data_IF_474120282314
#
_entry.id   IF_474120282314
#
_cell.length_a   1.000
_cell.length_b   1.000
_cell.length_c   1.000
_cell.angle_alpha   90.00
_cell.angle_beta   90.00
_cell.angle_gamma   90.00
#
_symmetry.space_group_name_H-M   'P 1'
#
loop_
_entity.id
_entity.type
_entity.pdbx_description
1 polymer ?
#
# COMPACT_ATOMS: atom_id res chain seq x y z
N UNK A 1 22.18 14.28 20.14
CA UNK A 1 20.65 14.25 19.97
C UNK A 1 21.12 12.62 19.77
N UNK A 2 21.07 11.48 20.65
CA UNK A 2 20.55 9.88 20.13
C UNK A 2 19.81 9.54 19.31
N UNK A 3 19.92 9.82 18.14
CA UNK A 3 18.72 9.31 17.09
C UNK A 3 18.82 8.07 17.28
N UNK A 4 17.34 7.74 17.75
CA UNK A 4 16.71 5.93 17.66
C UNK A 4 17.17 5.53 16.09
N UNK A 5 17.78 4.47 15.56
CA UNK A 5 17.85 3.87 14.44
C UNK A 5 16.29 3.98 14.13
N UNK A 6 15.73 4.15 12.79
CA UNK A 6 14.37 3.70 12.53
C UNK A 6 14.27 1.87 12.39
N UNK A 7 13.05 1.60 12.99
CA UNK A 7 12.56 -0.05 13.24
C UNK A 7 11.89 -0.18 12.43
N UNK A 8 11.93 -1.23 11.40
CA UNK A 8 11.13 -2.22 10.51
C UNK A 8 10.19 -2.76 11.45
N UNK A 9 9.04 -3.07 11.56
CA UNK A 9 8.12 -4.14 12.12
C UNK A 9 7.83 -5.09 10.96
N UNK A 10 7.80 -4.97 10.28
CA UNK A 10 6.91 -5.91 9.36
C UNK A 10 7.89 -7.54 8.86
N UNK A 11 7.81 -8.61 9.78
CA UNK A 11 8.22 -9.44 9.68
C UNK A 11 8.66 -10.35 8.43
N UNK A 12 9.60 -10.22 8.16
CA UNK A 12 10.55 -11.52 7.18
C UNK A 12 10.28 -10.66 5.34
N UNK A 13 9.92 -9.13 5.73
CA UNK A 13 10.36 -8.29 4.60
C UNK A 13 10.87 -7.11 4.78
N UNK A 14 11.52 -7.03 3.16
CA UNK A 14 12.01 -5.48 3.41
C UNK A 14 11.41 -4.48 3.66
N UNK A 15 11.79 -3.00 3.50
CA UNK A 15 10.34 -1.73 3.30
C UNK A 15 10.70 -1.61 1.91
N UNK A 16 11.20 -1.88 0.87
CA UNK A 16 10.96 -2.03 -0.33
C UNK A 16 10.06 -2.89 -1.11
N UNK A 17 10.39 -4.48 -0.44
CA UNK A 17 9.55 -5.13 -0.56
C UNK A 17 7.95 -4.89 0.17
N UNK A 18 7.94 -4.44 1.01
CA UNK A 18 6.60 -4.27 1.40
C UNK A 18 5.81 -2.67 0.34
N UNK A 19 7.09 -1.85 0.37
CA UNK A 19 6.32 -0.77 -0.77
C UNK A 19 5.55 -1.53 -1.99
N UNK A 20 6.37 -2.16 -2.53
CA UNK A 20 6.33 -2.97 -3.77
C UNK A 20 4.87 -3.81 -3.62
N UNK A 21 4.94 -3.86 -2.76
CA UNK A 21 3.83 -5.17 -2.13
C UNK A 21 2.48 -4.63 -2.39
N UNK A 22 2.37 -3.25 -1.32
CA UNK A 22 1.47 -2.18 -0.84
C UNK A 22 0.96 -1.59 -2.05
N UNK A 23 2.13 -0.99 -2.92
CA UNK A 23 2.07 -1.16 -4.25
C UNK A 23 0.90 -1.31 -4.81
N UNK A 24 1.27 -2.38 -5.71
CA UNK A 24 0.39 -3.57 -5.98
C UNK A 24 -0.80 -3.64 -5.88
N UNK A 25 -0.99 -4.08 -4.42
CA UNK A 25 -2.31 -4.31 -3.76
C UNK A 25 -3.10 -2.80 -4.05
N UNK A 26 -2.89 -1.86 -4.00
CA UNK A 26 -3.83 -0.55 -4.06
C UNK A 26 -3.79 -0.54 -5.54
N UNK A 27 -2.86 -0.63 -6.10
CA UNK A 27 -3.28 -0.17 -7.54
C UNK A 27 -4.07 -1.68 -8.49
N UNK A 28 -4.01 -2.82 -7.66
CA UNK A 28 -4.97 -3.91 -8.53
C UNK A 28 -6.65 -3.39 -8.18
N UNK A 29 -6.91 -2.81 -6.30
CA UNK A 29 -7.50 -2.33 -6.13
C UNK A 29 -8.71 -1.48 -6.47
N UNK A 30 -7.78 -0.45 -6.95
CA UNK A 30 -8.56 1.38 -7.52
C UNK A 30 -8.81 0.06 -8.86
N UNK A 31 -8.28 -0.59 -9.65
CA UNK A 31 -8.24 -0.92 -10.62
C UNK A 31 -9.55 -2.19 -11.20
N UNK A 32 -10.13 -2.23 -10.19
CA UNK A 32 -11.01 -4.07 -9.31
C UNK A 32 -12.26 -2.61 -9.59
N UNK A 33 -12.31 -1.73 -8.50
CA UNK A 33 -13.02 -0.16 -8.40
C UNK A 33 -13.45 0.62 -9.56
N UNK A 34 -12.42 0.82 -10.59
CA UNK A 34 -12.61 1.78 -11.88
C UNK A 34 -14.11 0.59 -12.66
N UNK A 35 -13.39 -1.00 -12.60
CA UNK A 35 -14.43 -1.62 -13.37
C UNK A 35 -15.85 -1.65 -12.63
N UNK A 36 -16.17 -1.61 -11.70
CA UNK A 36 -17.30 -1.51 -10.72
C UNK A 36 -17.91 -0.63 -11.00
N UNK A 37 -17.39 0.86 -10.53
CA UNK A 37 -17.68 1.69 -11.08
C UNK A 37 -18.39 1.91 -12.50
N UNK A 38 -17.89 1.70 -13.73
CA UNK A 38 -18.16 1.38 -14.83
C UNK A 38 -19.38 0.79 -15.11
N UNK A 39 -19.56 -0.42 -14.31
CA UNK A 39 -20.81 -1.30 -14.53
C UNK A 39 -22.21 -0.52 -13.97
N UNK A 40 -21.57 0.12 -12.70
CA UNK A 40 -22.81 0.91 -12.20
C UNK A 40 -23.38 1.87 -12.99
N UNK A 41 -22.50 2.57 -13.94
CA UNK A 41 -22.77 3.98 -14.72
C UNK A 41 -23.37 3.22 -15.98
N UNK A 42 -23.19 2.07 -16.34
CA UNK A 42 -24.59 1.65 -17.35
C UNK A 42 -25.43 0.90 -16.64
N UNK A 43 -25.65 0.04 -15.12
CA UNK A 43 -26.76 -0.47 -14.75
C UNK A 43 -27.40 0.80 -14.87
N UNK A 44 -27.55 2.29 -14.10
CA UNK A 44 -27.81 3.94 -14.03
C UNK A 44 -28.45 3.74 -15.18
N UNK A 45 -27.89 3.95 -16.42
CA UNK A 45 -28.38 3.95 -18.25
C UNK A 45 -29.62 3.43 -18.48
N UNK A 46 -29.68 2.12 -17.77
CA UNK A 46 -30.64 1.16 -17.72
C UNK A 46 -31.53 0.95 -17.11
N UNK A 47 -31.54 1.76 -15.94
CA UNK A 47 -32.57 1.70 -14.41
C UNK A 47 -33.94 2.07 -14.78
N UNK A 48 -34.77 1.66 -14.21
CA UNK A 48 -36.31 2.44 -14.06
C UNK A 48 -36.06 3.25 -12.54
N UNK A 49 -36.50 4.47 -12.51
CA UNK A 49 -37.10 5.57 -11.35
C UNK A 49 -36.57 4.88 -9.71
N UNK A 50 -36.85 3.56 -9.69
CA UNK A 50 -37.28 3.24 -7.99
C UNK A 50 -35.23 2.67 -8.16
N UNK A 51 -34.63 1.90 -8.94
CA UNK A 51 -32.98 1.91 -8.49
C UNK A 51 -31.77 2.83 -8.67
N UNK A 52 -32.46 3.90 -9.41
CA UNK A 52 -31.39 4.76 -10.26
C UNK A 52 -30.69 5.35 -8.61
N UNK A 53 -31.56 5.97 -7.64
CA UNK A 53 -31.67 6.09 -6.40
C UNK A 53 -30.34 5.42 -5.87
N UNK A 54 -30.57 4.37 -5.61
CA UNK A 54 -29.39 2.94 -4.68
C UNK A 54 -28.52 2.78 -5.66
N UNK A 55 -27.94 3.18 -7.16
CA UNK A 55 -26.95 3.27 -7.81
C UNK A 55 -26.32 3.88 -8.14
N UNK A 56 -26.69 5.30 -7.67
CA UNK A 56 -26.45 6.89 -7.61
C UNK A 56 -25.46 6.77 -6.14
N UNK A 57 -26.34 5.90 -5.15
CA UNK A 57 -25.47 6.19 -4.03
C UNK A 57 -24.27 5.38 -4.02
N UNK A 58 -24.18 3.58 -4.32
CA UNK A 58 -23.40 3.25 -4.34
C UNK A 58 -21.93 4.03 -5.21
N UNK A 59 -22.46 4.56 -6.78
CA UNK A 59 -21.76 5.19 -7.40
C UNK A 59 -20.75 6.09 -6.76
N UNK A 60 -21.34 6.89 -5.32
CA UNK A 60 -20.68 8.12 -4.87
C UNK A 60 -19.84 7.40 -3.93
N UNK A 61 -19.99 6.28 -3.11
CA UNK A 61 -19.25 5.35 -1.94
C UNK A 61 -18.10 4.48 -3.03
N UNK A 62 -18.05 4.27 -4.21
CA UNK A 62 -16.96 3.94 -4.82
C UNK A 62 -16.06 4.83 -5.80
N UNK A 63 -16.60 5.88 -5.73
CA UNK A 63 -15.63 7.56 -6.32
C UNK A 63 -15.20 8.10 -5.28
N UNK A 64 -15.55 7.80 -3.74
CA UNK A 64 -14.69 8.27 -2.67
C UNK A 64 -13.76 7.05 -2.17
N UNK A 65 -14.11 6.12 -2.12
CA UNK A 65 -12.43 5.13 -2.30
C UNK A 65 -11.80 5.03 -3.34
N UNK A 66 -12.35 5.09 -4.70
CA UNK A 66 -11.08 5.36 -5.46
C UNK A 66 -10.17 6.35 -6.05
N UNK A 67 -10.22 7.82 -5.10
CA UNK A 67 -9.70 8.74 -4.98
C UNK A 67 -9.19 8.41 -3.44
N UNK A 68 -9.21 7.72 -2.34
CA UNK A 68 -8.18 7.00 -1.64
C UNK A 68 -7.22 6.03 -1.95
N UNK A 69 -7.91 5.20 -2.78
CA UNK A 69 -6.51 4.30 -3.26
C UNK A 69 -5.86 4.51 -4.73
N UNK A 70 -6.51 5.61 -5.07
CA UNK A 70 -5.55 6.51 -6.61
C UNK A 70 -4.53 7.32 -5.52
N UNK A 71 -4.48 8.10 -4.47
CA UNK A 71 -3.77 8.81 -3.29
C UNK A 71 -2.64 7.75 -3.05
N UNK A 72 -3.24 6.74 -2.70
CA UNK A 72 -2.32 5.32 -1.79
C UNK A 72 -1.49 4.95 -3.23
N UNK A 73 -2.12 4.49 -4.16
CA UNK A 73 -1.15 3.50 -5.24
C UNK A 73 -0.13 4.83 -6.02
N UNK A 74 -0.57 6.03 -5.74
CA UNK A 74 0.43 6.70 -6.28
C UNK A 74 1.91 7.34 -6.02
N UNK A 75 1.26 7.36 -4.35
CA UNK A 75 2.31 7.72 -3.14
C UNK A 75 3.09 6.82 -2.94
N UNK A 76 3.07 5.27 -3.30
CA UNK A 76 3.51 4.07 -2.65
C UNK A 76 4.26 4.01 -4.48
N UNK A 77 4.04 4.12 -5.68
CA UNK A 77 4.52 3.92 -6.89
C UNK A 77 5.57 5.14 -6.79
N UNK A 78 5.64 6.45 -6.22
CA UNK A 78 6.83 7.42 -5.68
C UNK A 78 7.94 6.60 -4.96
N UNK A 79 7.02 6.27 -3.83
CA UNK A 79 8.12 5.64 -2.61
C UNK A 79 8.70 4.52 -3.38
N UNK A 80 8.63 3.21 -4.25
CA UNK A 80 8.88 2.21 -4.69
C UNK A 80 10.12 2.82 -5.84
N UNK A 81 9.87 3.48 -6.72
CA UNK A 81 10.78 4.21 -7.64
C UNK A 81 12.00 4.81 -6.97
N UNK A 82 11.62 6.05 -6.06
CA UNK A 82 12.73 6.47 -4.60
C UNK A 82 13.66 5.77 -4.47
N UNK A 83 13.09 4.11 -3.81
CA UNK A 83 14.00 3.19 -3.58
C UNK A 83 14.61 2.60 -4.25
N UNK A 84 14.26 2.52 -5.25
CA UNK A 84 15.42 1.76 -6.52
C UNK A 84 15.83 2.89 -7.49
N UNK A 85 15.98 4.09 -6.92
CA UNK A 85 16.95 5.14 -8.24
C UNK A 85 18.44 4.54 -7.53
N UNK A 86 19.01 4.38 -8.52
CA UNK A 86 20.64 4.42 -8.44
C UNK A 86 21.62 5.55 -7.20
N UNK A 87 20.75 6.54 -7.32
CA UNK A 87 21.62 7.39 -6.69
C UNK A 87 21.15 7.36 -5.45
N UNK A 88 20.03 6.56 -4.81
CA UNK A 88 19.31 6.53 -3.23
C UNK A 88 20.61 5.08 -3.10
N UNK A 89 20.07 4.32 -3.94
CA UNK A 89 20.63 2.72 -3.15
C UNK A 89 22.39 3.04 -2.90
N UNK A 90 22.86 4.27 -4.02
CA UNK A 90 24.47 4.35 -3.15
C UNK A 90 24.52 5.20 -2.61
N UNK A 91 24.13 6.19 -2.02
CA UNK A 91 23.92 6.97 -1.18
C UNK A 91 23.69 5.91 0.39
N UNK A 92 22.38 5.66 0.26
CA UNK A 92 21.86 4.83 1.56
C UNK A 92 23.09 3.26 1.73
N UNK A 93 23.30 2.94 0.57
CA UNK A 93 24.33 1.37 0.55
C UNK A 93 23.41 0.30 0.67
N UNK A 94 24.05 -0.67 -0.03
CA UNK A 94 23.29 -2.00 0.26
C UNK A 94 22.89 -2.84 1.30
N UNK A 95 23.60 -1.96 2.40
CA UNK A 95 23.29 -2.56 3.84
C UNK A 95 22.02 -2.15 4.83
N UNK A 96 21.78 -0.56 4.05
CA UNK A 96 20.94 -0.16 4.57
C UNK A 96 19.43 -1.10 5.05
N UNK A 97 19.01 -0.83 5.88
CA UNK A 97 17.84 -1.49 6.93
C UNK A 97 16.95 -1.20 5.95
N UNK A 98 16.79 -0.25 4.71
CA UNK A 98 15.36 -0.09 3.57
C UNK A 98 15.81 -1.13 2.97
N UNK A 99 16.86 -2.06 2.65
CA UNK A 99 17.05 -2.98 1.74
C UNK A 99 16.77 -4.53 2.71
N UNK A 100 17.35 -4.63 3.82
CA UNK A 100 17.73 -5.44 4.18
C UNK A 100 16.36 -6.43 4.53
N UNK A 101 16.05 -7.56 4.65
CA UNK A 101 14.93 -8.43 5.21
C UNK A 101 14.90 -8.28 6.99
N UNK A 102 14.02 -8.04 7.70
CA UNK A 102 13.94 -8.09 9.12
C UNK A 102 13.08 -8.97 9.32
N UNK A 103 14.18 -9.74 10.41
CA UNK A 103 13.61 -10.79 10.87
C UNK A 103 13.23 -10.81 12.63
N UNK A 104 12.59 -11.43 13.33
CA UNK A 104 12.19 -10.59 14.37
C UNK A 104 13.37 -11.07 15.22
N UNK A 105 13.68 -9.84 16.16
CA UNK A 105 14.86 -10.76 17.44
C UNK A 105 14.21 -11.11 18.15
N UNK A 106 13.65 -11.96 17.94
CA UNK A 106 12.82 -12.84 19.41
C UNK A 106 14.50 -12.71 20.26
N UNK A 107 14.43 -12.15 21.65
CA UNK A 107 15.56 -11.65 22.50
C UNK A 107 16.08 -13.34 22.66
N UNK A 108 17.17 -13.94 23.19
CA UNK A 108 17.39 -14.67 23.73
C UNK A 108 17.02 -14.60 25.24
N UNK A 109 15.83 -15.66 25.67
CA UNK A 109 15.52 -16.09 27.00
C UNK A 109 16.76 -16.82 27.51
N UNK A 110 17.29 -15.41 28.95
CA UNK A 110 18.39 -15.99 28.94
C UNK A 110 17.42 -16.53 30.16
N UNK A 111 17.82 -17.79 30.19
CA UNK A 111 17.18 -18.51 31.34
C UNK A 111 18.44 -18.55 32.45
N UNK A 112 18.28 -17.97 33.28
CA UNK A 112 19.01 -17.79 34.62
C UNK A 112 17.55 -17.82 35.25
N UNK A 113 17.52 -19.18 35.85
CA UNK A 113 17.01 -19.81 36.99
C UNK A 113 17.56 -21.03 36.96
N UNK A 114 18.21 -21.44 37.99
CA UNK A 114 19.09 -21.31 39.25
C UNK A 114 19.77 -22.33 39.74
#
# INVERSE_FOLDING_TARGET
MNSKEPRFLAENQSVTSLVAQLHNYFHNSYSRDKVARSTLLSQIEAAEDGQVLEFQKQLREIDEELVLLGILSDSLSIADRLLHMRSVRRELGPTSAAYKIHHDQSSPVQDKTA
#
